data_IF_574465905366
#
_entry.id   IF_574465905366
#
_cell.length_a   1.000
_cell.length_b   1.000
_cell.length_c   1.000
_cell.angle_alpha   90.00
_cell.angle_beta   90.00
_cell.angle_gamma   90.00
#
_symmetry.space_group_name_H-M   'P 1'
#
loop_
_entity.id
_entity.type
_entity.pdbx_description
1 polymer ?
#
# COMPACT_ATOMS: atom_id res chain seq x y z
N UNK A 1 7.27 -40.02 4.11
CA UNK A 1 7.70 -40.38 5.36
C UNK A 1 7.86 -39.19 6.30
N UNK A 2 8.14 -37.78 6.08
CA UNK A 2 8.34 -37.09 7.11
C UNK A 2 7.15 -36.19 7.12
N UNK A 3 6.49 -36.04 6.75
CA UNK A 3 4.63 -35.82 6.87
C UNK A 3 4.18 -35.97 7.98
N UNK A 4 4.99 -36.78 8.97
CA UNK A 4 3.79 -38.13 9.74
C UNK A 4 4.71 -37.38 11.48
N UNK A 5 5.69 -36.76 11.25
CA UNK A 5 6.55 -36.45 12.24
C UNK A 5 6.51 -34.42 12.53
N UNK A 6 6.28 -34.17 11.30
CA UNK A 6 6.26 -32.88 10.86
C UNK A 6 5.16 -32.01 11.70
N UNK A 7 5.02 -30.51 12.51
CA UNK A 7 4.31 -30.10 12.58
C UNK A 7 3.26 -29.65 12.01
N UNK A 8 1.95 -29.44 12.02
CA UNK A 8 1.70 -28.12 11.59
C UNK A 8 1.46 -26.77 11.01
N UNK A 9 1.92 -26.01 10.25
CA UNK A 9 2.54 -24.73 10.30
C UNK A 9 2.20 -23.63 11.24
N UNK A 10 2.85 -22.52 11.76
CA UNK A 10 2.59 -22.00 12.70
C UNK A 10 1.55 -21.08 12.73
N UNK A 11 1.30 -20.22 11.46
CA UNK A 11 0.16 -19.72 10.96
C UNK A 11 -1.44 -20.66 10.63
N UNK A 12 -1.33 -22.16 10.59
CA UNK A 12 -2.11 -22.89 11.25
C UNK A 12 -2.86 -22.85 12.09
N UNK A 13 -1.44 -23.02 13.73
CA UNK A 13 -1.62 -23.17 14.89
C UNK A 13 -2.35 -21.97 15.23
N UNK A 14 -1.81 -20.29 14.61
CA UNK A 14 -2.17 -19.26 15.46
C UNK A 14 -3.44 -18.59 15.26
N UNK A 15 -4.38 -17.65 15.35
CA UNK A 15 -5.56 -17.30 15.01
C UNK A 15 -5.16 -15.72 13.97
N UNK A 16 -4.16 -16.14 13.28
CA UNK A 16 -3.63 -15.21 11.95
C UNK A 16 -4.89 -15.42 11.00
N UNK A 17 -5.41 -14.01 10.59
CA UNK A 17 -6.05 -13.85 9.19
C UNK A 17 -7.54 -14.42 9.36
N UNK A 18 -7.83 -15.00 10.86
CA UNK A 18 -9.31 -15.43 11.25
C UNK A 18 -10.23 -13.85 11.30
N UNK A 19 -11.63 -13.86 10.41
CA UNK A 19 -12.41 -12.56 10.62
C UNK A 19 -13.17 -12.83 12.43
N UNK A 20 -13.65 -11.60 12.93
CA UNK A 20 -14.10 -11.38 14.16
C UNK A 20 -15.28 -12.49 14.17
N UNK A 21 -15.96 -12.40 12.86
CA UNK A 21 -17.17 -13.27 13.14
C UNK A 21 -17.14 -14.56 13.18
N UNK A 22 -16.45 -15.24 13.24
CA UNK A 22 -15.71 -16.76 12.83
C UNK A 22 -15.07 -16.95 14.40
N UNK A 23 -14.69 -15.84 14.84
CA UNK A 23 -14.27 -15.88 16.23
C UNK A 23 -15.17 -15.93 17.15
N UNK A 24 -16.09 -15.13 16.96
CA UNK A 24 -17.08 -14.98 17.74
C UNK A 24 -18.34 -16.48 17.83
N UNK A 25 -18.73 -16.85 16.18
CA UNK A 25 -19.02 -17.67 16.55
C UNK A 25 -18.07 -19.15 17.10
N UNK A 26 -17.07 -19.35 17.06
CA UNK A 26 -16.22 -20.77 17.85
C UNK A 26 -16.30 -20.05 19.20
N UNK A 27 -16.24 -19.34 19.42
CA UNK A 27 -16.33 -18.71 21.30
C UNK A 27 -17.99 -19.01 21.72
N UNK A 28 -19.22 -18.77 21.20
CA UNK A 28 -20.22 -19.43 21.26
C UNK A 28 -20.26 -20.55 21.33
N UNK A 29 -20.15 -21.24 20.29
CA UNK A 29 -20.04 -22.46 19.58
C UNK A 29 -19.91 -23.42 21.14
N UNK A 30 -17.98 -23.37 21.28
CA UNK A 30 -18.00 -23.72 22.73
C UNK A 30 -18.42 -23.50 24.19
N UNK A 31 -18.71 -22.37 23.80
CA UNK A 31 -19.53 -22.08 25.19
C UNK A 31 -21.33 -23.11 25.21
N UNK A 32 -21.74 -22.86 24.31
CA UNK A 32 -22.68 -24.05 23.94
C UNK A 32 -22.02 -25.29 24.42
N UNK A 33 -21.74 -26.14 23.93
CA UNK A 33 -21.04 -27.34 24.23
C UNK A 33 -20.47 -27.28 25.78
N UNK A 34 -19.91 -26.77 26.25
CA UNK A 34 -19.27 -26.30 27.68
C UNK A 34 -20.46 -26.72 28.38
N UNK A 35 -21.52 -25.79 28.38
CA UNK A 35 -22.45 -25.54 29.36
C UNK A 35 -23.61 -26.95 29.04
N UNK A 36 -23.42 -27.26 27.92
CA UNK A 36 -24.54 -29.05 27.27
C UNK A 36 -23.53 -29.91 28.25
N UNK A 37 -22.35 -29.88 28.03
CA UNK A 37 -21.19 -31.27 28.95
C UNK A 37 -21.12 -30.60 30.23
N UNK A 38 -21.36 -29.50 30.67
CA UNK A 38 -21.65 -29.27 31.94
C UNK A 38 -22.74 -29.47 33.30
N UNK A 39 -23.54 -29.41 31.59
CA UNK A 39 -25.08 -30.00 32.70
C UNK A 39 -25.37 -31.06 32.14
N UNK A 40 -24.73 -31.85 31.46
CA UNK A 40 -24.85 -33.68 31.31
C UNK A 40 -24.05 -34.09 32.63
N UNK A 41 -22.88 -33.49 33.55
CA UNK A 41 -22.18 -34.07 34.22
C UNK A 41 -23.29 -33.65 35.39
N UNK A 42 -23.47 -32.74 35.82
CA UNK A 42 -24.59 -31.98 37.10
C UNK A 42 -25.80 -32.86 36.75
N UNK A 43 -26.99 -33.14 36.25
CA UNK A 43 -27.69 -34.28 35.99
C UNK A 43 -27.61 -35.61 36.06
N UNK A 44 -25.85 -36.15 36.60
CA UNK A 44 -26.20 -37.59 36.95
C UNK A 44 -26.32 -37.33 38.21
N UNK A 45 -26.90 -38.24 38.58
CA UNK A 45 -27.95 -38.33 40.27
C UNK A 45 -26.59 -38.42 41.61
N UNK A 46 -25.46 -38.56 41.22
CA UNK A 46 -24.52 -39.07 42.10
C UNK A 46 -23.89 -37.78 42.52
N UNK A 47 -23.72 -36.39 42.37
CA UNK A 47 -23.31 -35.29 43.08
C UNK A 47 -23.77 -35.15 44.90
N UNK A 48 -23.33 -35.82 45.56
CA UNK A 48 -23.82 -35.20 46.73
C UNK A 48 -22.73 -34.70 47.81
N UNK A 49 -23.02 -33.57 48.50
CA UNK A 49 -22.09 -33.44 49.33
C UNK A 49 -20.39 -32.86 48.53
N UNK A 50 -19.30 -33.09 49.13
CA UNK A 50 -18.15 -32.59 48.58
C UNK A 50 -17.93 -32.57 46.95
N UNK A 51 -18.65 -33.65 46.36
CA UNK A 51 -18.81 -33.89 44.53
C UNK A 51 -18.58 -32.76 43.81
N UNK A 52 -19.28 -31.44 44.00
CA UNK A 52 -19.33 -30.13 43.66
C UNK A 52 -18.22 -29.28 43.55
N UNK A 53 -17.54 -29.23 44.82
CA UNK A 53 -16.08 -28.87 45.08
C UNK A 53 -15.10 -29.45 43.80
N UNK A 54 -14.74 -30.92 43.83
CA UNK A 54 -14.20 -32.43 43.19
C UNK A 54 -14.26 -31.35 41.52
N UNK A 55 -15.58 -31.93 41.51
CA UNK A 55 -15.64 -31.26 39.48
C UNK A 55 -15.15 -30.09 39.16
N UNK A 56 -15.47 -28.63 40.04
CA UNK A 56 -15.50 -27.17 39.83
C UNK A 56 -13.88 -27.75 40.09
N UNK A 57 -13.17 -27.89 40.61
CA UNK A 57 -11.75 -28.10 40.49
C UNK A 57 -11.02 -29.09 39.06
N UNK A 58 -11.57 -30.13 38.85
CA UNK A 58 -11.61 -30.77 37.59
C UNK A 58 -11.83 -30.15 36.09
N UNK A 59 -12.90 -29.06 36.50
CA UNK A 59 -12.98 -28.00 35.40
C UNK A 59 -12.08 -27.29 35.11
N UNK A 60 -11.51 -26.24 35.87
CA UNK A 60 -10.67 -25.50 36.35
C UNK A 60 -9.50 -26.06 35.43
N UNK A 61 -9.23 -26.94 36.27
CA UNK A 61 -7.85 -27.82 35.68
C UNK A 61 -7.87 -28.21 34.95
N UNK A 62 -8.94 -28.73 33.59
CA UNK A 62 -9.28 -29.05 32.34
C UNK A 62 -8.95 -27.75 31.67
N UNK A 63 -9.88 -26.84 32.11
CA UNK A 63 -9.51 -25.35 30.94
C UNK A 63 -8.05 -25.21 30.85
N UNK A 64 -7.27 -25.24 32.64
CA UNK A 64 -6.08 -24.77 32.42
C UNK A 64 -5.20 -25.47 31.39
N UNK A 65 -5.13 -26.74 31.70
CA UNK A 65 -4.60 -27.66 30.76
C UNK A 65 -4.23 -27.46 28.94
N UNK A 66 -5.96 -27.59 28.68
CA UNK A 66 -6.32 -27.31 27.40
C UNK A 66 -5.48 -25.81 26.98
N UNK A 67 -5.39 -24.58 28.23
CA UNK A 67 -4.80 -23.77 27.81
C UNK A 67 -3.73 -23.71 27.84
N UNK A 68 -2.99 -24.09 28.80
CA UNK A 68 -1.49 -24.51 28.68
C UNK A 68 -0.98 -25.16 27.21
N UNK A 69 -1.87 -26.62 27.29
CA UNK A 69 -1.69 -26.97 25.67
C UNK A 69 -1.81 -26.36 24.93
N UNK A 70 -2.41 -25.47 24.71
CA UNK A 70 -2.34 -24.53 23.54
C UNK A 70 -1.23 -23.65 23.26
N UNK A 71 -1.00 -22.65 24.68
CA UNK A 71 0.15 -22.39 24.81
C UNK A 71 1.31 -23.14 23.80
N UNK A 72 1.82 -24.08 24.47
CA UNK A 72 2.78 -25.19 24.17
C UNK A 72 2.87 -26.12 22.69
N UNK A 73 1.74 -25.73 21.91
CA UNK A 73 1.54 -25.97 20.95
C UNK A 73 2.35 -24.35 19.89
N UNK A 74 1.55 -23.81 20.50
CA UNK A 74 2.64 -22.42 19.46
C UNK A 74 3.62 -22.35 19.99
N UNK A 75 4.58 -22.52 20.73
CA UNK A 75 5.80 -23.05 20.56
C UNK A 75 6.66 -24.39 19.86
N UNK A 76 5.56 -24.70 19.22
CA UNK A 76 5.75 -26.45 18.65
C UNK A 76 7.34 -27.51 20.27
N UNK A 77 6.49 -27.40 21.41
CA UNK A 77 7.15 -27.75 22.40
C UNK A 77 6.77 -29.30 22.53
N UNK A 78 6.99 -29.67 22.05
CA UNK A 78 6.18 -31.55 21.79
C UNK A 78 6.03 -32.19 23.67
N UNK A 79 7.11 -32.36 23.97
CA UNK A 79 6.92 -32.73 25.38
C UNK A 79 6.12 -32.19 26.52
N UNK A 80 6.45 -30.63 26.74
CA UNK A 80 5.16 -30.42 27.48
C UNK A 80 4.12 -30.42 26.86
N UNK A 81 3.76 -30.53 25.46
CA UNK A 81 2.23 -30.65 24.95
C UNK A 81 1.66 -31.99 25.24
N UNK A 82 2.69 -33.33 25.05
CA UNK A 82 2.36 -34.46 25.82
C UNK A 82 1.77 -34.68 26.91
N UNK A 83 2.82 -33.21 27.73
CA UNK A 83 2.22 -33.74 29.86
C UNK A 83 1.07 -33.11 30.10
N UNK A 84 0.40 -31.69 29.01
CA UNK A 84 -0.67 -31.50 29.35
C UNK A 84 -1.98 -32.18 29.03
N UNK A 85 -1.49 -32.88 27.99
CA UNK A 85 -2.59 -34.14 27.49
C UNK A 85 -2.49 -34.87 28.21
N UNK A 86 -1.80 -35.73 28.92
CA UNK A 86 -1.36 -36.91 29.92
C UNK A 86 -2.62 -35.86 31.26
N UNK A 87 -2.47 -35.27 32.11
CA UNK A 87 -2.99 -34.19 32.45
C UNK A 87 -4.39 -34.50 32.68
N UNK A 88 -4.93 -33.92 31.07
CA UNK A 88 -6.30 -34.13 30.74
C UNK A 88 -6.87 -35.83 30.59
N UNK A 89 -5.86 -36.55 30.28
CA UNK A 89 -5.92 -38.02 30.35
C UNK A 89 -6.64 -38.22 31.70
N UNK A 90 -5.17 -37.93 32.30
CA UNK A 90 -5.77 -38.11 33.83
C UNK A 90 -6.68 -38.10 35.10
N UNK A 91 -7.09 -36.90 34.67
CA UNK A 91 -8.22 -35.92 35.16
C UNK A 91 -9.86 -37.06 34.41
N UNK A 92 -9.60 -37.41 33.47
CA UNK A 92 -10.35 -38.38 32.99
C UNK A 92 -10.73 -39.77 33.49
N UNK A 93 -9.58 -40.14 34.01
CA UNK A 93 -9.44 -41.24 34.31
C UNK A 93 -9.99 -41.27 36.37
N UNK A 94 -9.69 -40.06 36.95
CA UNK A 94 -9.75 -39.68 37.93
C UNK A 94 -11.27 -39.83 38.21
N UNK A 95 -11.67 -38.88 36.80
CA UNK A 95 -13.66 -38.56 37.12
C UNK A 95 -14.06 -40.01 36.66
N UNK A 96 -13.66 -41.05 36.07
CA UNK A 96 -14.24 -42.20 35.96
C UNK A 96 -13.75 -43.22 37.14
N UNK A 97 -13.10 -42.97 38.24
CA UNK A 97 -13.39 -43.79 39.38
C UNK A 97 -13.71 -42.87 40.16
N UNK A 98 -14.34 -42.05 40.06
CA UNK A 98 -15.34 -41.29 40.88
C UNK A 98 -16.79 -41.52 40.25
N UNK A 99 -17.00 -42.07 39.50
CA UNK A 99 -18.66 -42.18 38.65
C UNK A 99 -19.07 -41.59 38.38
N UNK A 100 -18.35 -40.43 37.39
CA UNK A 100 -18.59 -39.30 36.85
C UNK A 100 -18.50 -39.63 34.99
N UNK A 101 -19.24 -40.72 34.88
CA UNK A 101 -18.85 -41.41 33.10
C UNK A 101 -18.90 -40.44 32.11
N UNK A 102 -20.05 -39.28 32.21
CA UNK A 102 -19.61 -38.53 31.12
C UNK A 102 -18.60 -37.28 31.27
N UNK A 103 -18.09 -37.10 32.52
CA UNK A 103 -17.01 -36.18 32.41
C UNK A 103 -15.83 -37.03 31.66
N UNK A 104 -15.48 -38.03 32.29
CA UNK A 104 -14.51 -39.18 31.83
C UNK A 104 -14.54 -39.05 30.32
N UNK A 105 -15.69 -39.53 29.73
CA UNK A 105 -15.45 -39.65 28.26
C UNK A 105 -15.38 -38.39 27.56
N UNK A 106 -15.91 -37.15 27.84
CA UNK A 106 -15.98 -36.03 27.45
C UNK A 106 -14.71 -35.36 27.27
N UNK A 107 -13.91 -36.00 28.62
CA UNK A 107 -12.25 -35.25 29.10
C UNK A 107 -11.65 -36.32 27.79
N UNK A 108 -11.91 -37.64 27.49
CA UNK A 108 -10.84 -38.54 26.57
C UNK A 108 -11.38 -37.94 24.85
N UNK A 109 -12.71 -37.86 24.36
CA UNK A 109 -13.19 -37.55 23.27
C UNK A 109 -12.22 -35.71 23.31
N UNK A 110 -12.02 -34.91 24.02
CA UNK A 110 -12.02 -33.67 23.88
C UNK A 110 -9.82 -33.65 23.82
N UNK A 111 -9.54 -34.69 24.51
CA UNK A 111 -8.00 -34.93 23.96
C UNK A 111 -7.47 -35.41 22.72
N UNK A 112 -8.76 -36.53 22.88
CA UNK A 112 -8.15 -37.14 21.12
C UNK A 112 -8.18 -36.59 19.98
N UNK A 113 -9.77 -35.53 20.08
CA UNK A 113 -9.77 -34.51 18.92
C UNK A 113 -8.90 -33.40 18.87
N UNK A 114 -8.15 -32.78 20.10
CA UNK A 114 -7.40 -31.90 20.03
C UNK A 114 -5.42 -32.30 19.72
N UNK A 115 -5.32 -33.53 20.14
CA UNK A 115 -5.01 -34.08 20.15
C UNK A 115 -4.21 -34.50 18.38
N UNK A 116 -5.12 -34.45 17.77
CA UNK A 116 -4.95 -34.67 16.04
C UNK A 116 -4.61 -33.60 15.45
N UNK A 117 -5.64 -32.10 16.06
CA UNK A 117 -6.08 -30.68 15.79
C UNK A 117 -4.13 -30.12 15.49
N UNK A 118 -3.36 -30.33 16.63
CA UNK A 118 -2.55 -29.79 16.89
C UNK A 118 -0.97 -30.72 16.91
N UNK A 119 -0.96 -32.07 17.66
CA UNK A 119 0.62 -32.40 17.27
C UNK A 119 0.73 -33.15 15.85
N UNK A 120 2.11 -33.17 15.64
CA UNK A 120 2.23 -33.90 14.52
C UNK A 120 1.37 -35.04 14.38
N UNK A 121 1.26 -35.88 13.33
CA UNK A 121 0.15 -36.92 13.05
C UNK A 121 0.45 -38.12 13.75
N UNK A 122 1.60 -38.42 13.74
CA UNK A 122 2.13 -39.95 14.47
C UNK A 122 1.88 -39.23 15.84
N UNK A 123 2.23 -38.55 16.96
CA UNK A 123 2.49 -38.30 17.60
C UNK A 123 0.42 -37.88 18.47
N UNK A 124 -0.01 -37.08 17.47
CA UNK A 124 -1.79 -37.15 17.84
C UNK A 124 -2.55 -38.59 17.53
N UNK A 125 -2.01 -39.41 16.75
CA UNK A 125 -3.00 -40.44 16.31
C UNK A 125 -2.61 -41.58 17.55
N UNK A 126 -1.06 -41.45 17.53
CA UNK A 126 -0.83 -42.18 19.36
C UNK A 126 -1.46 -41.91 20.43
N UNK A 127 -1.56 -40.37 20.80
CA UNK A 127 -2.48 -39.98 22.12
C UNK A 127 -4.32 -39.92 21.78
N UNK A 128 -4.07 -39.57 20.62
CA UNK A 128 -5.92 -39.65 20.22
C UNK A 128 -6.56 -41.37 20.12
N UNK A 129 -5.96 -42.46 19.79
CA UNK A 129 -5.31 -44.04 20.11
C UNK A 129 -5.42 -44.49 21.56
N UNK A 130 -4.92 -43.73 22.51
CA UNK A 130 -4.86 -44.10 24.29
C UNK A 130 -6.07 -43.51 24.55
N UNK A 131 -6.92 -42.28 23.97
CA UNK A 131 -7.72 -41.55 24.67
C UNK A 131 -9.10 -42.02 24.35
N UNK A 132 -8.96 -42.46 23.48
CA UNK A 132 -10.16 -43.19 22.40
C UNK A 132 -10.16 -44.75 23.18
N UNK A 133 -9.06 -45.10 23.16
CA UNK A 133 -9.20 -46.36 23.93
C UNK A 133 -9.68 -46.80 25.39
N UNK A 134 -9.04 -45.78 25.91
CA UNK A 134 -10.00 -45.64 27.13
C UNK A 134 -11.02 -45.37 27.32
N UNK A 135 -11.58 -45.05 26.73
CA UNK A 135 -13.02 -44.34 26.81
C UNK A 135 -13.74 -45.94 25.95
N UNK A 136 -13.36 -46.37 25.04
CA UNK A 136 -13.70 -47.83 24.28
C UNK A 136 -13.78 -48.84 25.51
N UNK A 137 -12.90 -48.96 25.93
CA UNK A 137 -12.79 -49.98 27.36
C UNK A 137 -13.69 -49.63 28.28
N UNK A 138 -14.19 -48.52 28.95
CA UNK A 138 -15.13 -47.99 30.31
C UNK A 138 -16.39 -48.08 29.35
N UNK A 139 -16.54 -47.70 28.17
CA UNK A 139 -17.94 -47.54 27.90
C UNK A 139 -18.65 -48.53 27.54
N UNK A 140 -19.77 -48.56 28.27
CA UNK A 140 -21.07 -49.23 28.30
C UNK A 140 -22.07 -49.32 27.51
N UNK A 141 -21.73 -48.57 26.37
CA UNK A 141 -22.21 -48.45 24.81
C UNK A 141 -22.46 -49.54 24.13
N UNK A 142 -23.40 -49.93 23.36
CA UNK A 142 -23.13 -50.64 22.24
C UNK A 142 -21.97 -50.61 21.67
N UNK A 143 -21.30 -51.75 21.07
CA UNK A 143 -19.64 -51.57 20.11
C UNK A 143 -20.38 -50.38 19.10
N UNK A 144 -21.11 -50.92 18.39
CA UNK A 144 -21.32 -49.32 17.22
C UNK A 144 -21.87 -48.27 17.75
N UNK A 145 -22.21 -47.70 18.56
CA UNK A 145 -22.24 -46.38 19.17
C UNK A 145 -20.41 -46.02 19.63
N UNK A 146 -19.91 -46.89 20.20
CA UNK A 146 -18.78 -46.42 20.64
C UNK A 146 -17.46 -46.74 19.45
N UNK A 147 -17.82 -47.71 18.28
CA UNK A 147 -17.45 -46.71 17.24
C UNK A 147 -17.55 -45.86 16.56
N UNK A 148 -18.80 -45.64 16.45
CA UNK A 148 -19.35 -44.27 15.73
C UNK A 148 -18.76 -43.00 16.60
N UNK A 149 -18.70 -42.87 18.01
CA UNK A 149 -17.90 -41.72 18.76
C UNK A 149 -16.70 -41.54 18.46
N UNK A 150 -16.05 -42.49 18.31
CA UNK A 150 -14.50 -42.41 17.91
C UNK A 150 -13.87 -42.02 16.78
N UNK A 151 -15.28 -42.59 16.30
CA UNK A 151 -14.98 -42.51 14.32
C UNK A 151 -15.10 -40.89 14.58
N UNK A 152 -16.22 -39.80 14.83
CA UNK A 152 -16.57 -38.80 14.99
C UNK A 152 -15.40 -38.07 15.51
N UNK A 153 -15.01 -38.01 16.83
CA UNK A 153 -14.04 -37.40 17.12
C UNK A 153 -12.82 -37.66 16.69
N UNK A 154 -12.22 -38.21 15.89
CA UNK A 154 -11.07 -38.57 14.80
C UNK A 154 -11.71 -37.70 13.17
N UNK A 155 -12.81 -37.91 12.87
CA UNK A 155 -13.43 -36.93 11.98
C UNK A 155 -13.07 -35.52 12.27
N UNK A 156 -13.60 -35.17 13.31
CA UNK A 156 -13.53 -34.04 13.97
C UNK A 156 -12.56 -33.33 14.06
N UNK A 157 -11.49 -33.95 14.41
CA UNK A 157 -9.97 -33.43 15.20
C UNK A 157 -9.42 -33.14 13.51
N UNK A 158 -9.95 -34.11 12.61
CA UNK A 158 -8.60 -34.38 11.56
C UNK A 158 -9.27 -33.52 10.39
N UNK A 159 -10.38 -33.02 10.20
CA UNK A 159 -11.28 -31.56 9.63
C UNK A 159 -10.90 -30.99 10.04
N UNK A 160 -10.57 -30.23 11.19
CA UNK A 160 -10.56 -29.38 11.74
C UNK A 160 -8.78 -29.04 11.86
N UNK A 161 -7.68 -29.85 11.69
CA UNK A 161 -6.56 -30.09 11.51
C UNK A 161 -6.46 -29.11 10.01
N UNK A 162 -7.57 -30.27 9.28
CA UNK A 162 -7.33 -29.72 7.48
C UNK A 162 -7.53 -28.65 6.84
N UNK A 163 -8.77 -27.88 7.73
CA UNK A 163 -8.79 -25.95 7.68
C UNK A 163 -8.20 -25.38 8.44
N UNK A 164 -7.06 -26.10 9.56
CA UNK A 164 -6.27 -24.79 9.97
C UNK A 164 -5.16 -24.72 9.27
N UNK A 165 -4.65 -25.91 8.29
CA UNK A 165 -3.73 -26.18 7.46
C UNK A 165 -4.18 -25.12 6.17
N UNK A 166 -5.27 -25.60 5.72
CA UNK A 166 -5.61 -24.66 4.48
C UNK A 166 -5.68 -22.95 4.37
N UNK A 167 -5.56 -22.76 6.02
CA UNK A 167 -5.64 -21.11 6.25
C UNK A 167 -4.50 -20.70 6.31
N UNK A 168 -3.72 -21.36 6.86
CA UNK A 168 -1.89 -21.10 7.13
C UNK A 168 -1.98 -20.82 5.80
N UNK A 169 -1.83 -22.06 4.66
CA UNK A 169 -1.24 -21.91 3.40
C UNK A 169 -2.10 -20.48 2.77
N UNK A 170 -2.75 -20.57 2.83
CA UNK A 170 -3.50 -19.56 1.93
C UNK A 170 -2.78 -17.97 2.38
N UNK A 171 -2.83 -17.92 3.83
CA UNK A 171 -2.15 -16.53 4.50
C UNK A 171 -0.68 -16.16 4.24
N UNK A 172 0.00 -17.66 3.94
CA UNK A 172 1.07 -17.63 3.20
C UNK A 172 1.70 -17.09 2.01
N UNK A 173 0.45 -17.57 1.03
CA UNK A 173 0.59 -17.39 0.04
C UNK A 173 0.01 -15.51 -0.57
N UNK A 174 -0.93 -15.02 0.26
CA UNK A 174 -1.26 -13.58 0.16
C UNK A 174 -0.08 -12.92 0.17
N UNK A 175 0.94 -13.48 1.33
CA UNK A 175 1.79 -12.46 2.10
C UNK A 175 2.80 -12.80 1.15
N UNK A 176 3.34 -13.62 0.70
CA UNK A 176 3.87 -14.02 -0.41
C UNK A 176 3.71 -13.34 -1.77
N UNK A 177 2.59 -13.28 -2.01
CA UNK A 177 2.13 -12.32 -3.30
C UNK A 177 2.03 -10.81 -3.02
N UNK A 178 1.95 -10.49 -1.95
CA UNK A 178 2.61 -8.86 -1.79
C UNK A 178 3.39 -8.62 -1.33
N UNK A 179 4.33 -9.75 -1.02
CA UNK A 179 5.87 -9.06 -0.87
C UNK A 179 6.75 -8.93 -2.75
N UNK A 180 5.48 -10.43 -3.27
CA UNK A 180 6.10 -10.42 -4.63
C UNK A 180 5.99 -9.14 -5.77
N UNK A 181 4.52 -8.52 -5.54
CA UNK A 181 4.11 -6.59 -5.88
C UNK A 181 5.04 -5.78 -5.18
N UNK A 182 5.45 -6.02 -4.19
CA UNK A 182 5.71 -4.68 -3.49
C UNK A 182 7.62 -5.08 -4.54
N UNK A 183 8.07 -6.06 -4.62
CA UNK A 183 9.39 -6.03 -5.38
C UNK A 183 9.32 -5.91 -6.85
N UNK A 184 7.94 -6.19 -7.72
CA UNK A 184 8.17 -5.73 -8.52
C UNK A 184 7.56 -3.98 -8.90
N UNK A 185 6.93 -3.70 -8.02
CA UNK A 185 6.78 -2.39 -7.70
C UNK A 185 8.37 -1.22 -7.49
N UNK A 186 9.00 -2.08 -6.55
CA UNK A 186 9.88 -1.31 -6.98
C UNK A 186 11.21 -1.46 -7.58
N UNK A 187 11.59 -2.88 -8.47
CA UNK A 187 12.07 -3.29 -9.83
C UNK A 187 11.48 -2.05 -10.54
N UNK A 188 10.20 -1.95 -11.24
CA UNK A 188 9.51 -1.01 -12.04
C UNK A 188 10.28 0.53 -11.87
N UNK A 189 10.11 1.02 -10.32
CA UNK A 189 10.49 2.31 -10.03
C UNK A 189 12.09 2.14 -10.13
N UNK A 190 12.88 1.59 -9.90
CA UNK A 190 14.44 1.32 -10.98
C UNK A 190 14.72 1.31 -11.62
N UNK A 191 13.82 0.43 -12.50
CA UNK A 191 14.22 0.19 -14.27
C UNK A 191 13.37 1.35 -14.85
N UNK A 192 12.66 2.30 -13.68
CA UNK A 192 12.04 3.74 -14.79
C UNK A 192 13.42 4.42 -14.54
N UNK A 193 14.06 4.56 -13.34
CA UNK A 193 14.58 5.78 -12.90
C UNK A 193 16.21 5.72 -13.97
N UNK A 194 16.36 4.40 -13.84
CA UNK A 194 17.61 4.27 -14.95
C UNK A 194 17.44 4.23 -17.07
N UNK A 195 16.08 4.07 -16.82
CA UNK A 195 15.89 4.26 -18.39
C UNK A 195 15.91 6.34 -18.48
N UNK A 196 15.25 6.97 -17.56
CA UNK A 196 15.36 8.65 -17.38
C UNK A 196 16.77 9.32 -17.47
N UNK A 197 17.69 8.65 -16.24
CA UNK A 197 18.92 8.70 -16.32
C UNK A 197 19.82 8.24 -17.76
N UNK A 198 19.39 7.61 -18.18
CA UNK A 198 20.07 7.31 -19.80
C UNK A 198 19.39 8.83 -20.89
N UNK A 199 18.37 8.70 -21.07
CA UNK A 199 17.30 9.48 -21.71
C UNK A 199 18.01 11.27 -21.54
N UNK A 200 18.18 11.30 -19.56
CA UNK A 200 19.37 12.90 -19.62
C UNK A 200 20.28 13.00 -20.15
N UNK A 201 21.41 11.57 -20.19
CA UNK A 201 22.57 11.30 -20.37
C UNK A 201 22.43 11.88 -22.10
N UNK A 202 21.94 11.18 -22.77
CA UNK A 202 21.76 11.16 -24.58
C UNK A 202 21.30 12.51 -24.51
N UNK A 203 20.63 13.17 -23.82
CA UNK A 203 20.49 14.46 -23.77
C UNK A 203 21.62 15.66 -24.07
N UNK A 204 22.03 15.22 -22.51
CA UNK A 204 23.33 16.06 -22.36
C UNK A 204 24.61 15.82 -23.23
N UNK A 205 24.75 14.64 -23.47
CA UNK A 205 26.14 14.28 -24.45
C UNK A 205 25.73 15.00 -25.97
N UNK A 206 24.87 15.11 -26.03
CA UNK A 206 24.36 15.53 -27.89
C UNK A 206 24.38 16.88 -28.03
N UNK A 207 23.71 17.79 -26.50
CA UNK A 207 24.24 19.20 -26.45
C UNK A 207 25.07 19.42 -26.41
N UNK A 208 25.86 18.61 -25.38
CA UNK A 208 27.47 19.22 -24.86
C UNK A 208 28.28 19.13 -26.58
N UNK A 209 28.41 17.97 -27.28
CA UNK A 209 28.68 17.75 -28.40
C UNK A 209 28.68 19.26 -29.30
N UNK A 210 27.38 19.19 -29.79
CA UNK A 210 26.78 20.10 -30.50
C UNK A 210 27.83 21.73 -30.61
N UNK A 211 27.16 21.99 -28.79
CA UNK A 211 27.84 23.52 -28.10
C UNK A 211 30.01 23.05 -28.64
N UNK A 212 30.27 22.40 -28.34
CA UNK A 212 31.79 22.01 -28.18
C UNK A 212 32.23 22.40 -29.94
N UNK A 213 31.59 21.82 -30.91
CA UNK A 213 31.84 22.17 -32.38
C UNK A 213 31.45 23.54 -33.19
N UNK A 214 30.07 24.06 -32.32
CA UNK A 214 29.87 25.81 -32.45
C UNK A 214 31.00 26.56 -31.65
N UNK A 215 31.80 25.97 -30.64
CA UNK A 215 32.64 26.82 -30.49
C UNK A 215 33.99 26.58 -31.16
N UNK A 216 34.47 25.61 -30.97
CA UNK A 216 35.85 25.27 -32.10
C UNK A 216 35.39 25.55 -33.54
N UNK A 217 34.19 26.21 -34.28
CA UNK A 217 34.41 26.76 -35.07
C UNK A 217 34.12 28.23 -35.13
N UNK A 218 33.98 28.24 -34.05
CA UNK A 218 33.93 30.31 -33.36
C UNK A 218 35.54 30.40 -33.41
N UNK A 219 36.53 29.39 -32.65
CA UNK A 219 38.10 29.80 -32.47
C UNK A 219 38.52 29.89 -33.86
N UNK A 220 38.49 28.51 -34.83
CA UNK A 220 38.92 28.76 -36.30
C UNK A 220 38.95 29.90 -37.20
N UNK A 221 37.28 30.21 -36.80
CA UNK A 221 37.11 31.69 -37.57
C UNK A 221 37.89 32.99 -36.96
N UNK A 222 38.09 33.04 -35.60
CA UNK A 222 39.00 33.77 -35.02
C UNK A 222 40.34 33.79 -35.63
N UNK A 223 40.67 32.29 -35.62
CA UNK A 223 42.43 32.39 -36.14
C UNK A 223 42.42 32.85 -37.23
N UNK A 224 41.41 32.28 -38.48
CA UNK A 224 41.24 32.39 -39.85
C UNK A 224 40.94 34.14 -40.30
N UNK A 225 41.03 35.21 -39.18
CA UNK A 225 40.95 36.25 -39.65
C UNK A 225 38.97 36.87 -40.15
N UNK A 226 38.26 35.76 -39.59
CA UNK A 226 37.06 35.75 -40.11
C UNK A 226 35.96 37.12 -39.35
N UNK A 227 34.60 37.66 -40.44
CA UNK A 227 34.14 38.38 -39.83
C UNK A 227 33.21 38.20 -38.49
N UNK A 228 33.47 39.41 -37.67
CA UNK A 228 32.95 39.45 -36.29
C UNK A 228 31.54 38.79 -36.51
N UNK A 229 30.56 39.20 -37.16
CA UNK A 229 29.30 38.61 -37.70
C UNK A 229 29.18 37.15 -37.43
N UNK A 230 30.13 36.66 -38.69
CA UNK A 230 30.35 35.12 -38.06
C UNK A 230 30.70 34.86 -36.87
N UNK A 231 31.06 34.56 -36.09
CA UNK A 231 31.78 34.63 -34.69
C UNK A 231 30.90 34.40 -34.12
N UNK A 232 29.64 35.84 -33.73
CA UNK A 232 29.08 35.79 -33.18
C UNK A 232 27.90 35.21 -33.18
N UNK A 233 27.38 34.74 -34.67
CA UNK A 233 26.30 33.48 -34.79
C UNK A 233 27.07 32.45 -34.48
N UNK A 234 27.84 31.75 -34.41
CA UNK A 234 28.10 30.58 -33.83
C UNK A 234 28.72 30.59 -32.11
N UNK A 235 28.88 31.96 -31.57
CA UNK A 235 28.63 31.59 -30.32
C UNK A 235 27.05 32.17 -29.35
N UNK A 236 26.39 32.87 -30.34
CA UNK A 236 25.19 32.81 -30.13
C UNK A 236 24.04 31.24 -30.23
N UNK A 237 24.95 30.14 -31.01
CA UNK A 237 24.28 29.01 -31.87
C UNK A 237 24.81 28.36 -30.50
N UNK A 238 25.77 28.23 -29.84
CA UNK A 238 26.47 27.38 -28.88
C UNK A 238 25.93 28.01 -27.18
N UNK A 239 25.78 29.13 -27.32
CA UNK A 239 24.74 29.80 -26.10
C UNK A 239 22.77 29.21 -26.41
N UNK A 240 22.36 29.21 -26.92
CA UNK A 240 21.18 28.66 -27.36
C UNK A 240 20.90 27.32 -27.30
N UNK A 241 22.14 26.48 -27.49
CA UNK A 241 22.25 24.93 -27.37
C UNK A 241 22.37 24.54 -25.76
N UNK A 242 23.42 25.35 -24.77
CA UNK A 242 23.94 25.63 -23.95
C UNK A 242 22.17 25.59 -22.89
N UNK A 243 21.47 26.05 -23.63
CA UNK A 243 20.14 26.88 -22.61
C UNK A 243 19.04 25.90 -22.92
N UNK A 244 18.87 25.25 -24.16
CA UNK A 244 17.91 24.26 -24.31
C UNK A 244 18.44 23.37 -23.83
N UNK A 245 19.25 22.70 -23.40
CA UNK A 245 19.48 21.63 -22.84
C UNK A 245 19.47 21.30 -21.38
N UNK A 246 19.65 22.64 -20.74
CA UNK A 246 19.72 22.59 -19.68
C UNK A 246 18.18 22.96 -19.05
N UNK A 247 17.36 23.45 -20.00
CA UNK A 247 15.88 23.64 -20.19
C UNK A 247 15.09 22.12 -20.06
N UNK A 248 15.71 21.10 -21.18
CA UNK A 248 15.59 19.67 -21.12
C UNK A 248 16.09 18.90 -20.09
N UNK A 249 16.77 19.03 -19.48
CA UNK A 249 17.40 18.24 -18.44
C UNK A 249 16.68 18.69 -16.94
N UNK A 250 16.05 19.97 -17.30
CA UNK A 250 15.40 20.53 -15.73
C UNK A 250 14.08 19.72 -15.74
N UNK A 251 13.58 19.74 -17.03
CA UNK A 251 12.07 19.11 -17.16
C UNK A 251 12.40 17.59 -17.09
N UNK A 252 12.88 17.08 -17.68
CA UNK A 252 13.49 15.19 -16.93
C UNK A 252 12.95 15.56 -15.61
N UNK A 253 14.44 16.37 -14.89
CA UNK A 253 14.34 16.12 -13.41
C UNK A 253 13.03 16.71 -13.17
N UNK A 254 12.32 17.36 -13.51
CA UNK A 254 11.07 17.99 -12.60
C UNK A 254 10.12 16.56 -12.72
N UNK A 255 10.08 15.89 -13.43
CA UNK A 255 9.22 14.79 -13.84
C UNK A 255 9.63 13.47 -12.82
N UNK A 256 10.61 13.32 -12.62
CA UNK A 256 11.08 12.20 -11.83
C UNK A 256 11.02 13.00 -10.37
N UNK A 257 11.15 13.93 -10.03
CA UNK A 257 10.91 14.76 -8.61
C UNK A 257 9.42 14.61 -7.91
N UNK A 258 8.50 14.74 -8.77
CA UNK A 258 7.07 15.22 -8.17
C UNK A 258 6.94 16.19 -7.64
N UNK A 259 7.85 17.32 -7.31
CA UNK A 259 8.55 18.09 -6.33
C UNK A 259 7.45 19.17 -6.24
N UNK A 260 6.48 19.25 -5.48
CA UNK A 260 5.31 20.55 -4.79
C UNK A 260 5.98 21.89 -5.05
N UNK A 261 6.90 22.17 -4.16
CA UNK A 261 7.68 23.33 -3.75
C UNK A 261 8.48 24.26 -5.34
N UNK A 262 8.42 23.50 -6.51
CA UNK A 262 8.94 23.65 -7.36
C UNK A 262 8.33 24.87 -7.72
N UNK A 263 6.99 24.53 -8.38
CA UNK A 263 5.91 25.87 -9.37
C UNK A 263 5.51 27.00 -8.38
N UNK A 264 5.89 27.05 -6.98
CA UNK A 264 5.75 28.72 -6.62
C UNK A 264 6.84 28.94 -6.35
N UNK A 265 7.83 28.46 -5.84
CA UNK A 265 9.39 28.96 -6.27
C UNK A 265 9.78 29.80 -7.35
N UNK A 266 9.27 28.79 -8.33
CA UNK A 266 9.70 29.17 -9.80
C UNK A 266 8.51 30.28 -10.37
N UNK A 267 7.37 30.43 -9.79
CA UNK A 267 6.12 31.59 -10.16
C UNK A 267 6.71 32.68 -9.17
N UNK A 268 7.81 32.47 -7.94
CA UNK A 268 8.05 33.84 -7.43
C UNK A 268 9.12 34.27 -7.99
N UNK A 269 9.70 33.66 -8.90
CA UNK A 269 11.28 34.10 -9.64
C UNK A 269 11.22 34.62 -10.56
N UNK A 270 9.86 34.18 -11.18
CA UNK A 270 9.60 34.38 -12.55
C UNK A 270 8.81 35.81 -12.65
N UNK A 271 7.91 35.68 -11.45
CA UNK A 271 7.33 37.20 -11.00
C UNK A 271 8.15 38.29 -10.78
N UNK A 272 9.37 38.15 -10.08
CA UNK A 272 10.60 38.97 -9.66
C UNK A 272 11.36 39.57 -10.89
N UNK A 273 11.71 38.41 -11.77
CA UNK A 273 12.26 39.03 -13.09
C UNK A 273 11.60 39.81 -14.00
N UNK A 274 9.89 39.52 -14.44
CA UNK A 274 9.54 39.94 -15.15
C UNK A 274 8.79 41.29 -14.67
N UNK A 275 8.75 42.02 -13.12
CA UNK A 275 8.44 42.87 -12.61
C UNK A 275 6.50 43.01 -11.98
N UNK A 276 6.29 41.45 -12.32
CA UNK A 276 4.77 41.31 -11.98
C UNK A 276 4.18 41.12 -10.05
N UNK A 277 3.37 41.24 -9.69
CA UNK A 277 2.84 41.09 -8.55
C UNK A 277 1.96 39.43 -8.06
N UNK A 278 2.82 38.93 -8.00
CA UNK A 278 1.97 37.37 -7.52
C UNK A 278 1.38 36.77 -5.78
N UNK A 279 -0.11 36.57 -6.05
CA UNK A 279 -0.95 36.28 -5.41
C UNK A 279 -1.05 34.87 -5.00
N UNK A 280 -0.57 33.70 -4.02
CA UNK A 280 -0.58 32.56 -4.00
C UNK A 280 -1.91 32.48 -2.93
N UNK A 281 -3.28 31.57 -2.93
CA UNK A 281 -4.12 31.61 -2.27
C UNK A 281 -4.04 29.73 -2.36
N UNK A 282 -5.22 29.48 -1.22
CA UNK A 282 -5.18 28.26 -0.86
C UNK A 282 -4.32 26.79 0.25
N UNK A 283 -4.40 25.79 0.25
CA UNK A 283 -3.76 25.47 0.85
C UNK A 283 -2.56 24.44 0.37
N UNK A 284 -1.07 24.66 0.39
CA UNK A 284 -0.13 24.06 -0.47
C UNK A 284 -0.78 22.63 -0.44
N UNK A 285 -0.43 22.01 -1.41
CA UNK A 285 -0.57 20.47 -1.35
C UNK A 285 0.24 19.81 -3.15
N UNK A 286 0.07 19.24 -3.53
CA UNK A 286 1.10 18.21 -4.05
C UNK A 286 0.46 18.22 -5.56
N UNK A 287 1.18 19.14 -6.40
CA UNK A 287 0.97 18.86 -7.73
C UNK A 287 1.40 17.77 -8.72
N UNK A 288 0.79 17.15 -9.66
CA UNK A 288 0.97 16.45 -10.85
C UNK A 288 2.15 17.16 -11.75
N UNK A 289 3.74 16.01 -11.78
CA UNK A 289 4.38 16.86 -12.63
C UNK A 289 4.40 17.64 -13.56
N UNK A 290 2.65 16.97 -14.75
CA UNK A 290 2.57 17.51 -15.99
C UNK A 290 1.40 18.62 -15.57
N UNK A 291 1.15 19.02 -14.40
CA UNK A 291 0.02 20.30 -14.22
C UNK A 291 0.81 21.31 -14.28
N UNK A 292 2.10 20.94 -13.03
CA UNK A 292 3.26 22.08 -12.52
C UNK A 292 4.10 22.31 -14.05
N UNK A 293 3.88 21.36 -15.05
CA UNK A 293 4.55 21.97 -16.02
C UNK A 293 4.06 23.05 -17.10
N UNK A 294 2.79 22.77 -17.32
CA UNK A 294 1.58 23.65 -17.78
C UNK A 294 1.56 24.94 -16.89
N UNK A 295 1.37 24.87 -15.57
CA UNK A 295 1.69 26.30 -15.03
C UNK A 295 3.06 26.75 -15.44
N UNK A 296 4.04 26.69 -15.43
CA UNK A 296 5.04 26.95 -15.35
C UNK A 296 5.16 27.66 -17.08
N UNK A 297 4.59 26.74 -18.32
CA UNK A 297 4.64 27.27 -19.56
C UNK A 297 3.87 28.36 -19.26
N UNK A 298 2.46 28.13 -19.19
CA UNK A 298 1.68 29.54 -19.21
C UNK A 298 2.00 31.00 -18.80
N UNK A 299 2.62 30.49 -17.60
CA UNK A 299 3.30 31.55 -16.81
C UNK A 299 4.19 32.25 -17.02
N UNK A 300 5.30 31.71 -18.38
CA UNK A 300 6.20 32.27 -19.12
C UNK A 300 5.92 32.99 -20.55
N UNK A 301 4.79 31.97 -21.10
CA UNK A 301 4.16 32.53 -22.33
C UNK A 301 3.53 34.09 -22.00
N UNK A 302 2.65 33.83 -21.44
CA UNK A 302 1.79 35.20 -20.57
C UNK A 302 2.57 36.47 -20.17
N UNK A 303 4.02 36.11 -19.29
CA UNK A 303 4.61 36.80 -19.35
C UNK A 303 5.27 37.60 -20.95
N UNK A 304 5.66 37.01 -22.02
CA UNK A 304 6.50 36.83 -22.50
C UNK A 304 5.23 37.88 -23.85
N UNK A 305 4.34 37.65 -23.59
CA UNK A 305 3.65 38.02 -24.18
C UNK A 305 2.65 39.75 -24.01
N UNK A 306 2.95 39.48 -22.55
CA UNK A 306 2.91 41.05 -22.43
C UNK A 306 3.94 41.64 -22.15
N UNK A 307 5.23 41.62 -22.71
CA UNK A 307 6.23 42.16 -22.96
C UNK A 307 6.41 42.62 -24.11
N UNK A 308 5.78 42.02 -25.28
CA UNK A 308 5.45 42.27 -26.81
C UNK A 308 4.34 42.74 -26.54
N UNK A 309 3.34 42.73 -26.15
CA UNK A 309 1.78 43.82 -26.78
C UNK A 309 1.40 44.59 -26.02
N UNK A 310 1.78 44.39 -24.48
CA UNK A 310 1.42 45.55 -23.60
C UNK A 310 2.88 45.77 -22.68
N UNK A 311 4.00 46.64 -23.06
CA UNK A 311 5.08 47.20 -22.97
C UNK A 311 4.66 48.80 -21.66
N UNK A 312 4.84 47.92 -20.51
CA UNK A 312 4.99 49.36 -19.57
C UNK A 312 3.51 48.32 -18.68
N UNK A 313 2.72 47.71 -18.99
CA UNK A 313 1.35 47.53 -18.04
C UNK A 313 1.97 46.97 -17.19
N UNK A 314 1.03 46.98 -15.70
CA UNK A 314 1.46 46.28 -15.08
C UNK A 314 0.96 44.69 -15.26
N UNK A 315 1.46 44.16 -13.92
CA UNK A 315 1.19 42.45 -13.94
C UNK A 315 0.59 41.96 -13.06
N UNK A 316 -0.74 41.65 -12.80
CA UNK A 316 -1.41 40.81 -11.87
C UNK A 316 -1.03 39.16 -12.12
N UNK A 317 -0.51 38.28 -10.84
CA UNK A 317 -0.24 36.89 -11.18
C UNK A 317 -1.04 36.20 -10.09
N UNK A 318 -1.91 35.75 -10.11
CA UNK A 318 -2.27 34.65 -9.33
C UNK A 318 -2.45 33.21 -9.55
N UNK A 319 -1.80 32.63 -8.14
CA UNK A 319 -2.11 30.88 -8.30
C UNK A 319 -2.79 30.29 -7.19
N UNK A 320 -3.72 29.77 -7.51
CA UNK A 320 -5.07 29.00 -6.62
C UNK A 320 -4.78 27.32 -6.33
N UNK A 321 -4.25 27.05 -5.35
CA UNK A 321 -5.07 25.72 -4.85
C UNK A 321 -6.48 25.63 -4.47
N UNK A 322 -6.98 24.94 -5.50
CA UNK A 322 -8.45 24.81 -5.59
C UNK A 322 -8.78 23.30 -5.09
N UNK A 323 -10.05 22.76 -4.90
CA UNK A 323 -10.49 21.28 -4.26
C UNK A 323 -10.30 20.45 -5.63
N UNK A 324 -9.19 19.45 -6.37
CA UNK A 324 -8.99 18.81 -7.25
C UNK A 324 -8.40 19.53 -8.34
N UNK A 325 -8.51 20.56 -8.15
CA UNK A 325 -7.31 21.51 -9.65
C UNK A 325 -6.42 22.51 -9.05
N UNK A 326 -5.91 22.69 -10.16
CA UNK A 326 -5.33 24.12 -9.53
C UNK A 326 -5.42 25.73 -10.38
N UNK A 327 -4.94 26.62 -9.89
CA UNK A 327 -5.68 27.53 -11.14
C UNK A 327 -4.32 28.47 -11.41
N UNK A 328 -4.38 29.33 -12.66
CA UNK A 328 -3.19 30.26 -12.65
C UNK A 328 -3.92 31.12 -13.65
N UNK A 329 -3.93 32.73 -12.97
CA UNK A 329 -4.23 33.55 -13.31
C UNK A 329 -3.11 34.55 -13.72
N UNK A 330 -3.09 35.48 -15.68
CA UNK A 330 -1.85 36.34 -15.26
C UNK A 330 -2.78 37.58 -16.30
N UNK A 331 -2.97 38.73 -15.69
CA UNK A 331 -3.73 39.67 -16.15
C UNK A 331 -2.46 40.78 -16.33
N UNK A 332 -2.67 41.53 -17.36
CA UNK A 332 -1.86 42.49 -17.83
C UNK A 332 -3.02 44.33 -17.86
N UNK A 333 -2.82 45.33 -17.26
CA UNK A 333 -3.26 46.53 -17.35
C UNK A 333 -3.87 47.23 -18.63
N UNK A 334 -3.09 46.26 -19.86
CA UNK A 334 -3.11 47.24 -20.56
C UNK A 334 -2.15 48.23 -21.64
N UNK A 335 -2.12 48.44 -22.89
CA UNK A 335 -0.60 48.96 -23.08
C UNK A 335 -0.55 50.39 -22.85
N UNK A 336 0.10 51.29 -21.94
CA UNK A 336 0.17 52.72 -22.30
C UNK A 336 0.67 53.33 -23.44
N UNK A 337 1.20 52.69 -24.59
CA UNK A 337 1.21 53.37 -25.83
C UNK A 337 0.96 52.55 -27.09
N UNK A 338 0.37 52.93 -28.01
CA UNK A 338 -0.39 52.45 -29.17
C UNK A 338 0.58 51.56 -29.83
N UNK A 339 0.54 50.11 -29.81
CA UNK A 339 1.44 49.44 -30.47
C UNK A 339 1.17 49.06 -32.10
N UNK A 340 1.85 49.88 -32.97
CA UNK A 340 1.68 49.64 -34.28
C UNK A 340 1.19 48.28 -34.97
N UNK A 341 0.58 48.39 -35.79
CA UNK A 341 -0.74 47.56 -36.17
C UNK A 341 0.35 46.29 -37.20
N UNK A 342 1.66 45.60 -36.60
CA UNK A 342 2.57 45.04 -37.19
C UNK A 342 2.49 43.75 -36.18
N UNK A 343 1.73 43.75 -34.77
CA UNK A 343 1.29 42.40 -33.90
C UNK A 343 1.06 41.69 -33.93
N UNK A 344 0.14 41.67 -35.14
CA UNK A 344 -1.41 40.72 -35.14
C UNK A 344 -0.63 39.39 -36.20
N UNK A 345 0.38 39.15 -36.83
CA UNK A 345 0.25 38.07 -37.54
C UNK A 345 1.33 36.83 -36.87
N UNK A 346 1.18 36.45 -35.51
CA UNK A 346 2.29 35.94 -34.99
C UNK A 346 1.10 35.20 -33.38
N UNK A 347 0.08 35.94 -32.90
CA UNK A 347 -0.13 35.49 -31.55
C UNK A 347 -1.31 34.65 -31.32
N UNK A 348 -1.78 33.92 -32.77
CA UNK A 348 -2.86 32.87 -32.24
C UNK A 348 -2.61 31.47 -31.96
N UNK A 349 -0.99 31.48 -32.64
CA UNK A 349 -0.49 30.09 -32.58
C UNK A 349 -0.36 29.19 -30.93
N UNK A 350 0.45 30.68 -30.37
CA UNK A 350 1.00 30.36 -29.18
C UNK A 350 -0.11 30.10 -28.11
N UNK A 351 -1.63 30.83 -28.35
CA UNK A 351 -2.36 30.50 -27.43
C UNK A 351 -3.39 28.95 -27.60
N UNK A 352 -3.51 29.21 -29.12
CA UNK A 352 -3.96 27.41 -29.48
C UNK A 352 -3.01 26.38 -28.91
N UNK A 353 -1.91 26.33 -29.00
CA UNK A 353 -0.97 25.09 -28.98
C UNK A 353 -1.35 25.17 -27.19
N UNK A 354 -1.19 26.12 -26.39
CA UNK A 354 -1.34 26.01 -24.66
C UNK A 354 -2.60 25.57 -24.50
N UNK A 355 -3.91 25.68 -25.32
CA UNK A 355 -5.08 25.21 -25.33
C UNK A 355 -5.23 23.93 -25.36
N UNK A 356 -4.57 23.36 -26.47
CA UNK A 356 -4.76 21.99 -26.99
C UNK A 356 -4.18 21.37 -25.81
N UNK A 357 -2.95 22.06 -25.29
CA UNK A 357 -2.19 21.00 -24.23
C UNK A 357 -3.05 21.27 -22.98
N UNK A 358 -3.58 21.96 -22.45
CA UNK A 358 -4.84 22.51 -21.18
C UNK A 358 -5.91 21.16 -21.19
N UNK A 359 -6.26 20.84 -22.66
CA UNK A 359 -7.03 19.65 -22.60
C UNK A 359 -6.92 18.38 -22.80
N UNK A 360 -5.76 17.91 -23.39
CA UNK A 360 -4.89 17.44 -22.89
C UNK A 360 -4.78 16.69 -21.71
N UNK A 361 -4.42 17.43 -20.66
CA UNK A 361 -4.59 17.52 -18.87
C UNK A 361 -5.97 17.33 -18.64
N UNK A 362 -7.00 17.14 -19.28
CA UNK A 362 -8.45 17.40 -18.51
C UNK A 362 -8.68 18.72 -17.68
N UNK A 363 -7.76 19.86 -18.30
CA UNK A 363 -7.76 20.83 -18.12
C UNK A 363 -8.09 22.14 -18.84
N UNK A 364 -8.59 23.15 -18.33
CA UNK A 364 -8.68 24.62 -19.54
C UNK A 364 -8.28 25.59 -19.38
N UNK A 365 -7.85 25.93 -20.59
CA UNK A 365 -7.24 27.60 -20.85
C UNK A 365 -8.30 28.63 -21.75
N UNK A 366 -8.72 29.79 -20.80
CA UNK A 366 -9.08 30.44 -21.48
C UNK A 366 -7.98 31.96 -21.63
N UNK A 367 -8.81 32.51 -22.47
CA UNK A 367 -7.30 33.70 -23.18
C UNK A 367 -8.47 34.90 -23.53
N UNK A 368 -8.14 36.13 -23.20
CA UNK A 368 -9.27 37.13 -23.84
C UNK A 368 -9.07 38.25 -23.05
N UNK A 369 -10.01 39.50 -23.54
CA UNK A 369 -9.74 40.79 -23.05
C UNK A 369 -10.58 40.94 -21.97
N UNK A 370 -9.92 41.56 -20.59
CA UNK A 370 -9.97 41.55 -19.36
C UNK A 370 -11.96 42.03 -19.24
N UNK A 371 -12.81 42.28 -19.96
CA UNK A 371 -13.91 42.38 -19.75
C UNK A 371 -14.26 43.75 -20.44
N UNK A 372 -15.72 44.25 -20.74
CA UNK A 372 -16.17 45.46 -20.97
C UNK A 372 -15.57 46.60 -19.84
N UNK A 373 -15.24 46.51 -18.73
CA UNK A 373 -15.55 47.24 -17.88
C UNK A 373 -13.79 47.66 -17.30
N UNK A 374 -12.95 47.16 -18.00
CA UNK A 374 -11.48 46.66 -17.42
C UNK A 374 -10.54 46.50 -18.65
N UNK A 375 -9.10 47.57 -18.69
CA UNK A 375 -8.37 47.64 -19.65
C UNK A 375 -7.54 46.19 -19.24
N UNK A 376 -7.12 45.72 -20.48
CA UNK A 376 -5.91 44.45 -20.20
C UNK A 376 -6.57 42.95 -20.92
N UNK A 377 -5.87 42.35 -21.08
CA UNK A 377 -5.48 41.15 -21.50
C UNK A 377 -5.08 39.57 -19.95
N UNK A 378 -6.29 38.54 -20.22
CA UNK A 378 -6.42 37.58 -19.18
C UNK A 378 -6.10 36.44 -19.98
N UNK A 379 -5.04 35.76 -19.13
CA UNK A 379 -4.71 34.05 -19.55
C UNK A 379 -4.88 33.48 -18.17
N UNK A 380 -6.03 32.62 -18.32
CA UNK A 380 -6.73 31.71 -17.12
C UNK A 380 -6.05 30.26 -17.21
N UNK A 381 -5.42 29.46 -16.69
CA UNK A 381 -5.07 28.24 -16.91
C UNK A 381 -5.70 26.88 -15.62
N UNK A 382 -6.66 26.24 -15.85
CA UNK A 382 -6.67 25.78 -15.03
C UNK A 382 -6.60 23.81 -15.29
N UNK A 383 -5.78 23.14 -14.40
CA UNK A 383 -5.52 21.97 -14.63
C UNK A 383 -5.71 20.51 -13.02
N UNK A 384 -6.06 19.72 -13.42
CA UNK A 384 -6.32 18.89 -12.42
C UNK A 384 -4.90 18.56 -11.59
N UNK A 385 -5.10 18.55 -10.14
CA UNK A 385 -3.79 18.76 -9.21
C UNK A 385 -4.55 17.61 -7.79
#
# INVERSE_FOLDING_TARGET
MQSWTEWPAREALAPVGVPQARRMISWAVRIVFGCMFLWGVLHQDMLRGWGYGALAAGVLLGVAAVWQYRLMTLDMRLWPSVGWLGVLWAVGVLAEAGGAHTAATGMWCLCGGIAIERLPLAYGFAVAAAAMGMYAVTSTDSPARTALTVGLVGLIGYTLRLDEEARGAGFRLLAQERAARSAEAESAALAERARIAREIHDVLAHSLSAQMVHLEAARLLIEGGGEREQVLERVTAARRMARSGLAETRQALSALRGEIAQVEDFLREVAAAEGAELEVTGEPRRVPAEAGLAVRRVAQEALTNVRKHAPGARVEMRFAYLEGEVELSVRDSGARRPVGGLAVSGAGYGLIGMRERAELLGGTLEAGPAGTDREGFVVRLRVPA
#
